data_IF_160560828355
#
_entry.id   IF_160560828355
#
_cell.length_a   1.000
_cell.length_b   1.000
_cell.length_c   1.000
_cell.angle_alpha   90.00
_cell.angle_beta   90.00
_cell.angle_gamma   90.00
#
_symmetry.space_group_name_H-M   'P 1'
#
loop_
_entity.id
_entity.type
_entity.pdbx_description
1 polymer ?
#
# COMPACT_ATOMS: atom_id res chain seq x y z
N UNK A 1 21.01 -19.61 -5.05
CA UNK A 1 20.38 -17.97 -5.70
C UNK A 1 20.58 -17.96 -7.18
N UNK A 2 19.24 -17.82 -7.42
CA UNK A 2 19.61 -17.66 -9.32
C UNK A 2 19.19 -15.98 -9.43
N UNK A 3 20.23 -15.25 -10.35
CA UNK A 3 19.98 -14.19 -10.74
C UNK A 3 19.42 -13.79 -12.34
N UNK A 4 18.30 -13.14 -12.07
CA UNK A 4 17.87 -12.79 -13.50
C UNK A 4 17.57 -11.48 -13.38
N UNK A 5 18.87 -11.34 -14.22
CA UNK A 5 19.31 -9.75 -14.47
C UNK A 5 20.33 -10.08 -15.46
N UNK A 6 20.00 -9.17 -16.43
CA UNK A 6 21.70 -8.89 -17.55
C UNK A 6 23.24 -9.03 -16.82
N UNK A 7 24.00 -9.53 -16.86
CA UNK A 7 25.12 -9.16 -16.18
C UNK A 7 26.55 -8.47 -15.68
N UNK A 8 25.51 -7.11 -15.82
CA UNK A 8 26.61 -5.89 -15.53
C UNK A 8 26.09 -4.44 -14.75
N UNK A 9 24.58 -4.65 -14.49
CA UNK A 9 24.04 -3.77 -13.88
C UNK A 9 24.00 -3.14 -12.19
N UNK A 10 24.79 -1.70 -12.28
CA UNK A 10 25.61 -1.71 -10.76
C UNK A 10 24.06 -1.49 -9.70
N UNK A 11 23.84 -2.32 -9.01
CA UNK A 11 22.91 -1.82 -7.51
C UNK A 11 22.93 -0.24 -6.97
N UNK A 12 22.30 0.04 -7.85
CA UNK A 12 21.94 1.78 -6.96
C UNK A 12 21.35 1.62 -5.70
N UNK A 13 20.33 1.35 -5.51
CA UNK A 13 19.33 1.36 -4.76
C UNK A 13 18.68 -0.09 -4.35
N UNK A 14 19.15 -0.31 -2.65
CA UNK A 14 18.37 -1.18 -2.25
C UNK A 14 16.65 -0.87 -1.50
N UNK A 15 15.90 -2.05 -1.46
CA UNK A 15 14.79 -1.58 -1.53
C UNK A 15 13.94 -2.87 -0.36
N UNK A 16 13.67 -2.47 0.71
CA UNK A 16 12.90 -3.42 1.78
C UNK A 16 11.71 -3.21 1.73
N UNK A 17 10.78 -3.93 1.16
CA UNK A 17 9.33 -3.49 1.07
C UNK A 17 8.75 -4.30 2.24
N UNK A 18 7.46 -4.00 2.93
CA UNK A 18 6.95 -4.81 3.61
C UNK A 18 6.29 -5.96 2.99
N UNK A 19 6.10 -5.91 1.81
CA UNK A 19 5.37 -6.99 0.94
C UNK A 19 6.28 -7.56 0.45
N UNK A 20 7.04 -8.91 0.59
CA UNK A 20 7.59 -9.56 -0.27
C UNK A 20 7.61 -9.48 -1.93
N UNK A 21 8.55 -9.55 -2.52
CA UNK A 21 8.83 -9.78 -4.30
C UNK A 21 7.36 -10.64 -4.83
N UNK A 22 6.91 -12.18 -4.14
CA UNK A 22 5.89 -12.86 -5.17
C UNK A 22 5.09 -12.21 -4.35
N UNK A 23 4.52 -11.19 -3.48
CA UNK A 23 3.09 -10.57 -3.09
C UNK A 23 3.12 -9.12 -3.85
N UNK A 24 4.10 -9.11 -4.11
CA UNK A 24 4.22 -8.06 -4.93
C UNK A 24 3.72 -7.88 -6.04
N UNK A 25 4.31 -8.99 -6.85
CA UNK A 25 4.06 -9.38 -8.37
C UNK A 25 2.64 -9.85 -8.40
N UNK A 26 2.03 -10.49 -7.47
CA UNK A 26 0.98 -11.27 -7.48
C UNK A 26 -0.08 -10.50 -7.55
N UNK A 27 0.05 -9.33 -6.89
CA UNK A 27 -1.07 -8.17 -6.27
C UNK A 27 -1.15 -6.69 -7.35
N UNK A 28 0.35 -6.69 -8.85
CA UNK A 28 0.40 -5.90 -9.29
C UNK A 28 0.84 -4.64 -8.67
N UNK A 29 2.00 -4.68 -7.82
CA UNK A 29 2.69 -3.39 -7.42
C UNK A 29 1.87 -2.69 -6.56
N UNK A 30 0.46 -2.67 -6.06
CA UNK A 30 -0.44 -1.97 -5.84
C UNK A 30 -0.34 -1.40 -4.27
N UNK A 31 0.88 -1.50 -3.43
CA UNK A 31 0.94 -0.84 -2.36
C UNK A 31 2.06 -0.19 -2.80
N UNK A 32 2.54 1.40 -1.67
CA UNK A 32 3.37 2.50 -1.57
C UNK A 32 4.68 1.70 -1.97
N UNK A 33 4.81 1.11 -0.87
CA UNK A 33 6.08 0.40 -1.91
C UNK A 33 6.12 -0.35 -2.55
N UNK A 34 5.45 -0.74 -3.32
CA UNK A 34 5.19 -1.48 -4.64
C UNK A 34 5.45 -0.40 -5.54
N UNK A 35 4.53 0.48 -5.94
CA UNK A 35 4.54 1.72 -6.97
C UNK A 35 5.85 2.27 -6.53
N UNK A 36 6.60 2.67 -5.51
CA UNK A 36 7.67 3.27 -5.71
C UNK A 36 8.69 2.50 -6.04
N UNK A 37 9.04 1.31 -5.55
CA UNK A 37 9.33 0.22 -6.34
C UNK A 37 10.04 0.51 -7.76
N UNK A 38 8.42 0.30 -8.75
CA UNK A 38 8.15 0.23 -9.81
C UNK A 38 9.09 1.73 -10.35
N UNK A 39 8.82 2.95 -9.86
CA UNK A 39 9.14 4.15 -10.23
C UNK A 39 10.86 4.26 -9.59
N UNK A 40 11.15 3.83 -9.07
CA UNK A 40 12.91 3.50 -8.87
C UNK A 40 13.00 2.78 -10.25
N UNK A 41 12.63 1.85 -10.06
CA UNK A 41 13.63 1.32 -11.04
C UNK A 41 13.45 1.79 -12.72
N UNK A 42 12.04 2.57 -13.38
CA UNK A 42 11.85 3.40 -14.09
C UNK A 42 13.06 4.36 -13.86
N UNK A 43 13.16 5.30 -13.11
CA UNK A 43 14.01 6.27 -12.23
C UNK A 43 15.38 6.23 -12.68
N UNK A 44 16.10 5.31 -12.23
CA UNK A 44 17.16 4.72 -12.41
C UNK A 44 17.64 4.23 -13.59
N UNK A 45 16.73 3.74 -14.30
CA UNK A 45 17.26 3.37 -16.05
C UNK A 45 18.67 3.94 -16.29
N UNK A 46 20.03 3.26 -16.65
CA UNK A 46 20.66 4.07 -17.51
C UNK A 46 22.03 4.68 -16.34
N UNK A 47 21.66 4.23 -14.79
CA UNK A 47 22.30 4.84 -13.82
C UNK A 47 22.66 3.48 -12.43
N UNK A 48 21.47 2.84 -12.82
CA UNK A 48 21.83 1.58 -12.00
C UNK A 48 20.30 1.03 -11.73
N UNK A 49 20.37 -0.44 -11.36
CA UNK A 49 19.00 -0.77 -11.04
C UNK A 49 18.51 -0.58 -9.26
N UNK A 50 17.33 -1.49 -8.95
CA UNK A 50 16.63 -1.44 -7.91
C UNK A 50 16.91 -2.91 -7.24
N UNK A 51 17.72 -3.27 -6.09
CA UNK A 51 17.53 -4.93 -5.71
C UNK A 51 16.40 -4.65 -4.48
N UNK A 52 15.76 -5.51 -4.89
CA UNK A 52 14.19 -6.08 -4.10
C UNK A 52 14.68 -7.11 -2.99
N UNK A 53 14.59 -6.36 -1.94
CA UNK A 53 15.08 -7.49 -0.37
C UNK A 53 14.21 -7.58 0.13
N UNK A 54 13.50 -9.38 -0.01
CA UNK A 54 12.17 -9.75 0.60
C UNK A 54 12.21 -10.40 1.87
N UNK A 55 11.81 -9.94 2.83
CA UNK A 55 11.70 -10.84 4.30
C UNK A 55 11.54 -12.60 3.32
N UNK A 56 12.45 -13.60 4.19
CA UNK A 56 12.45 -14.44 3.59
C UNK A 56 11.39 -15.37 3.76
N UNK A 57 11.07 -16.58 3.03
CA UNK A 57 9.84 -16.97 2.63
C UNK A 57 9.68 -18.76 3.74
N UNK A 58 8.89 -19.20 3.66
CA UNK A 58 8.91 -20.48 4.39
C UNK A 58 8.55 -21.44 2.76
N UNK A 59 10.28 -22.38 2.45
CA UNK A 59 10.14 -23.38 1.10
C UNK A 59 8.99 -24.35 1.03
N UNK A 60 8.04 -24.89 1.71
CA UNK A 60 7.36 -25.26 1.79
C UNK A 60 5.95 -25.32 1.69
N UNK A 61 5.84 -23.48 1.05
CA UNK A 61 4.67 -22.89 0.86
C UNK A 61 4.05 -22.72 -0.16
N UNK A 62 4.99 -23.33 -1.04
CA UNK A 62 5.46 -23.49 -2.82
C UNK A 62 5.82 -22.00 -3.43
N UNK A 63 6.12 -21.07 -2.21
CA UNK A 63 6.39 -20.01 -2.95
C UNK A 63 7.73 -19.88 -3.85
N UNK A 64 8.82 -20.73 -2.91
CA UNK A 64 9.72 -21.37 -4.14
C UNK A 64 9.64 -21.75 -5.67
N UNK A 65 8.30 -22.13 -6.16
CA UNK A 65 7.90 -22.72 -6.98
C UNK A 65 7.29 -21.67 -7.72
N UNK A 66 6.82 -20.93 -7.50
CA UNK A 66 6.25 -19.84 -7.65
C UNK A 66 7.32 -18.56 -7.91
N UNK A 67 8.28 -18.47 -7.56
CA UNK A 67 9.05 -17.36 -7.61
C UNK A 67 10.35 -17.74 -9.25
N UNK A 68 9.78 -18.73 -9.93
CA UNK A 68 9.98 -18.96 -11.07
C UNK A 68 9.73 -18.17 -12.15
N UNK A 69 8.39 -17.48 -11.72
CA UNK A 69 7.51 -16.57 -12.55
C UNK A 69 7.11 -15.65 -12.14
N UNK A 70 8.22 -14.96 -11.28
CA UNK A 70 7.69 -13.38 -10.87
C UNK A 70 7.81 -12.79 -12.22
N UNK A 71 6.68 -11.59 -12.11
CA UNK A 71 6.56 -10.43 -12.94
C UNK A 71 7.67 -9.47 -12.30
N UNK A 72 8.38 -8.85 -12.21
CA UNK A 72 9.60 -7.88 -12.09
C UNK A 72 9.13 -6.57 -12.36
N UNK A 73 9.20 -5.55 -11.84
CA UNK A 73 9.54 -4.39 -11.81
C UNK A 73 10.54 -3.40 -13.11
N UNK A 74 10.50 -3.05 -14.25
CA UNK A 74 11.33 -2.60 -14.91
C UNK A 74 12.22 -1.95 -14.30
N UNK A 75 13.87 -3.22 -14.62
CA UNK A 75 15.16 -2.09 -14.02
C UNK A 75 15.19 -2.73 -12.90
N UNK A 76 14.38 -3.90 -12.42
CA UNK A 76 14.60 -4.14 -10.82
C UNK A 76 14.66 -6.14 -10.49
N UNK A 77 15.75 -6.06 -9.61
CA UNK A 77 15.99 -7.27 -9.63
C UNK A 77 15.37 -7.82 -7.82
N UNK A 78 15.22 -9.01 -7.73
CA UNK A 78 14.56 -9.60 -6.57
C UNK A 78 15.56 -10.38 -5.88
N UNK A 79 15.72 -10.04 -4.66
CA UNK A 79 17.13 -10.63 -3.99
C UNK A 79 15.85 -11.74 -2.56
N UNK A 80 15.22 -13.00 -3.13
CA UNK A 80 14.18 -13.92 -2.35
C UNK A 80 15.45 -14.82 -1.72
N UNK A 81 14.58 -14.66 -0.53
CA UNK A 81 15.26 -16.59 0.69
C UNK A 81 14.67 -16.79 1.15
N UNK A 82 14.44 -18.26 0.96
CA UNK A 82 13.61 -19.32 1.26
C UNK A 82 14.14 -20.24 2.57
N UNK A 83 13.58 -20.46 3.66
CA UNK A 83 14.15 -21.38 4.62
C UNK A 83 12.99 -22.41 4.76
N UNK A 84 14.00 -23.42 5.34
CA UNK A 84 13.10 -24.77 5.69
C UNK A 84 11.82 -24.89 6.74
N UNK A 85 12.31 -23.39 7.76
CA UNK A 85 11.54 -23.19 9.00
C UNK A 85 9.86 -23.07 8.31
N UNK A 86 9.17 -23.45 9.43
CA UNK A 86 7.49 -23.49 8.77
C UNK A 86 7.23 -22.25 10.04
N UNK A 87 6.45 -21.13 9.32
CA UNK A 87 5.88 -20.35 10.93
C UNK A 87 4.40 -21.26 11.32
N UNK A 88 4.75 -20.69 12.70
CA UNK A 88 3.54 -21.28 13.64
C UNK A 88 2.20 -21.62 13.62
N UNK A 89 1.54 -21.99 13.51
CA UNK A 89 0.17 -22.13 13.12
C UNK A 89 -0.61 -21.07 13.84
N UNK A 90 -0.24 -21.57 15.25
CA UNK A 90 -0.83 -20.81 16.02
C UNK A 90 -0.77 -19.11 16.28
N UNK A 91 0.09 -18.98 15.61
CA UNK A 91 0.73 -17.57 15.58
C UNK A 91 1.56 -16.74 14.26
N UNK A 92 0.44 -16.77 13.22
CA UNK A 92 1.27 -16.00 11.98
C UNK A 92 2.23 -14.93 12.18
N UNK A 93 1.80 -14.13 13.34
CA UNK A 93 2.73 -12.98 13.37
C UNK A 93 4.12 -12.93 13.49
N UNK A 94 4.36 -14.27 14.23
CA UNK A 94 5.74 -14.79 14.76
C UNK A 94 6.48 -14.72 13.81
N UNK A 95 5.82 -14.89 12.45
CA UNK A 95 6.88 -14.81 11.26
C UNK A 95 7.58 -13.47 10.92
N UNK A 96 7.53 -12.47 11.38
CA UNK A 96 7.77 -11.51 11.17
C UNK A 96 9.46 -11.32 12.20
N UNK A 97 9.32 -12.24 12.81
CA UNK A 97 10.39 -12.57 13.89
C UNK A 97 11.20 -13.59 13.72
N UNK A 98 10.80 -14.37 13.53
CA UNK A 98 11.19 -15.81 13.59
C UNK A 98 12.24 -15.87 11.87
N UNK A 99 11.53 -15.28 11.24
CA UNK A 99 12.46 -15.34 9.53
C UNK A 99 13.68 -14.56 9.60
N UNK A 100 14.08 -13.30 10.97
CA UNK A 100 14.81 -12.32 10.95
C UNK A 100 16.13 -13.09 10.66
N UNK A 101 16.53 -14.29 11.68
CA UNK A 101 17.95 -14.64 11.54
C UNK A 101 18.21 -15.09 9.91
N UNK A 102 17.29 -15.06 9.39
CA UNK A 102 17.75 -15.50 7.44
C UNK A 102 17.63 -14.75 6.41
N UNK A 103 17.17 -13.44 7.17
CA UNK A 103 17.41 -12.75 5.76
C UNK A 103 18.98 -12.75 4.75
N UNK A 104 19.02 -12.07 3.92
CA UNK A 104 20.46 -12.56 2.89
C UNK A 104 21.29 -11.57 3.53
N UNK A 105 22.26 -11.87 3.65
CA UNK A 105 23.92 -11.14 3.80
C UNK A 105 24.02 -10.24 2.22
N UNK A 106 24.14 -9.39 2.51
CA UNK A 106 24.19 -8.28 1.50
C UNK A 106 25.66 -8.47 0.81
N UNK A 107 25.60 -8.86 -0.60
CA UNK A 107 27.21 -9.24 -1.24
C UNK A 107 27.76 -7.55 -0.94
N UNK A 108 28.71 -7.69 -1.93
CA UNK A 108 29.47 -6.56 -2.52
C UNK A 108 28.91 -5.70 -3.18
N UNK A 109 28.25 -6.26 -4.34
CA UNK A 109 27.29 -5.88 -5.22
C UNK A 109 26.54 -4.41 -4.67
N UNK A 110 26.52 -4.71 -3.04
CA UNK A 110 25.25 -3.38 -2.97
C UNK A 110 25.81 -2.75 -1.59
N UNK A 111 27.62 -3.03 -1.81
CA UNK A 111 28.52 -2.16 -0.44
C UNK A 111 27.85 -0.85 -1.02
N UNK A 112 27.88 0.12 -2.00
CA UNK A 112 27.47 1.58 -1.77
C UNK A 112 26.60 1.66 -2.97
N UNK A 113 25.49 1.07 -2.24
CA UNK A 113 23.71 1.25 -2.93
C UNK A 113 23.34 1.89 -1.68
N UNK A 114 22.58 2.52 -2.04
CA UNK A 114 21.31 3.73 -0.87
C UNK A 114 20.45 2.30 -0.64
N UNK A 115 19.39 2.90 0.51
CA UNK A 115 18.39 1.60 1.12
C UNK A 115 17.01 2.44 1.34
N UNK A 116 16.18 1.99 0.50
CA UNK A 116 14.87 2.59 0.86
C UNK A 116 14.24 1.58 1.68
N UNK A 117 13.49 1.78 3.21
CA UNK A 117 13.53 0.93 3.66
C UNK A 117 11.90 1.12 4.33
N UNK A 118 10.84 -0.15 3.78
CA UNK A 118 9.65 0.14 4.96
C UNK A 118 9.42 -1.09 5.53
N UNK A 119 9.91 -1.73 6.10
CA UNK A 119 10.08 -2.64 7.34
C UNK A 119 10.76 -2.49 8.42
N UNK A 120 10.48 -2.17 9.31
CA UNK A 120 11.42 -1.86 10.69
C UNK A 120 11.96 -3.23 10.97
N UNK A 121 11.07 -4.15 10.70
CA UNK A 121 11.92 -5.68 11.23
C UNK A 121 13.41 -5.84 10.86
N UNK A 122 14.01 -4.95 9.84
CA UNK A 122 15.25 -5.34 9.07
C UNK A 122 16.09 -4.78 10.05
N UNK A 123 15.71 -3.91 10.75
CA UNK A 123 16.86 -3.41 12.03
C UNK A 123 16.87 -4.63 12.94
N UNK A 124 16.21 -5.14 12.98
CA UNK A 124 16.55 -6.73 13.50
C UNK A 124 17.13 -7.54 13.39
N UNK A 125 16.89 -7.49 12.06
CA UNK A 125 17.73 -8.55 10.80
C UNK A 125 19.69 -9.14 10.63
N UNK A 126 19.67 -10.35 10.11
CA UNK A 126 20.73 -10.74 10.33
C UNK A 126 21.18 -9.96 8.95
N UNK A 127 20.29 -8.97 8.03
CA UNK A 127 21.19 -7.98 6.73
C UNK A 127 21.67 -6.49 8.05
N UNK A 128 20.99 -6.29 8.98
CA UNK A 128 21.27 -5.01 9.44
C UNK A 128 22.49 -4.60 9.62
N UNK A 129 23.75 -5.68 9.90
CA UNK A 129 25.37 -5.56 10.12
C UNK A 129 25.59 -4.89 8.72
N UNK A 130 25.20 -5.71 7.62
CA UNK A 130 25.46 -5.04 6.87
C UNK A 130 25.07 -3.67 6.02
N UNK A 131 23.96 -3.07 6.53
CA UNK A 131 22.77 -1.90 6.20
C UNK A 131 23.31 -0.99 7.23
N UNK A 132 23.56 -1.37 8.13
CA UNK A 132 23.83 0.18 9.34
C UNK A 132 25.04 0.47 9.47
N UNK A 133 26.15 -0.18 8.21
CA UNK A 133 27.44 0.25 8.28
C UNK A 133 27.69 0.97 7.19
N UNK A 134 28.97 1.31 6.81
CA UNK A 134 29.21 2.63 5.45
C UNK A 134 28.81 3.79 5.94
N UNK A 135 28.75 4.35 4.34
CA UNK A 135 28.47 6.04 3.75
C UNK A 135 27.68 5.92 3.05
N UNK A 136 26.47 4.97 3.19
CA UNK A 136 25.14 4.40 2.48
C UNK A 136 24.03 5.51 2.86
N UNK A 137 23.57 6.07 2.30
CA UNK A 137 22.31 6.66 2.96
C UNK A 137 20.82 5.83 2.58
N UNK A 138 20.26 6.12 3.72
CA UNK A 138 18.98 5.04 4.07
C UNK A 138 18.11 5.87 4.82
N UNK A 139 17.06 6.18 3.96
CA UNK A 139 15.46 6.23 3.55
C UNK A 139 14.39 5.39 4.87
N UNK A 140 13.91 5.88 5.64
CA UNK A 140 12.89 5.08 6.02
C UNK A 140 11.64 5.75 6.09
N UNK A 141 10.85 5.05 4.90
CA UNK A 141 8.96 5.53 4.39
C UNK A 141 8.36 5.27 5.33
N UNK A 142 7.40 5.85 6.20
CA UNK A 142 6.48 5.33 6.92
C UNK A 142 5.31 5.27 6.43
N UNK A 143 4.24 4.04 6.16
CA UNK A 143 3.68 3.43 5.99
C UNK A 143 2.09 3.18 6.93
N UNK A 144 2.30 2.64 7.79
CA UNK A 144 1.34 2.94 8.79
C UNK A 144 1.80 2.59 10.30
N UNK A 145 0.88 2.63 11.56
CA UNK A 145 1.88 2.80 12.52
C UNK A 145 1.41 1.16 13.15
N UNK A 146 2.71 0.39 13.43
CA UNK A 146 2.84 -1.07 13.84
C UNK A 146 2.31 -0.97 15.26
N UNK A 147 2.76 -0.31 15.77
CA UNK A 147 2.64 -0.03 17.30
C UNK A 147 1.37 -0.03 17.75
N UNK A 148 0.18 0.46 16.73
CA UNK A 148 -0.91 0.73 17.30
C UNK A 148 -2.06 -0.45 16.71
N UNK A 149 -1.40 -1.43 15.20
CA UNK A 149 -2.00 -2.21 14.50
C UNK A 149 -2.57 -3.62 14.79
N UNK A 150 -3.50 -4.14 14.89
CA UNK A 150 -3.85 -5.23 15.52
C UNK A 150 -2.98 -6.65 14.98
N UNK A 151 -2.56 -6.69 13.63
CA UNK A 151 -1.92 -7.69 13.48
C UNK A 151 -0.50 -7.75 13.99
N UNK A 152 -0.17 -6.66 14.88
CA UNK A 152 1.33 -6.59 15.43
C UNK A 152 1.03 -6.55 16.89
N UNK A 153 0.20 -7.19 17.63
CA UNK A 153 -0.11 -7.03 19.49
C UNK A 153 0.68 -7.96 19.70
N UNK A 154 0.78 -9.35 19.29
CA UNK A 154 1.26 -10.60 19.97
C UNK A 154 3.32 -10.21 19.66
N UNK A 155 3.24 -9.19 18.74
CA UNK A 155 4.79 -8.99 18.84
C UNK A 155 5.61 -7.63 19.07
N UNK A 156 4.41 -6.72 19.86
CA UNK A 156 4.59 -5.47 20.11
C UNK A 156 5.66 -4.93 20.77
N UNK A 157 6.83 -5.30 21.64
CA UNK A 157 8.17 -5.34 22.26
C UNK A 157 8.81 -5.18 20.91
N UNK A 158 9.16 -6.10 19.94
CA UNK A 158 9.65 -6.05 18.94
C UNK A 158 9.37 -5.38 17.79
N UNK A 159 8.41 -4.82 18.14
CA UNK A 159 8.10 -3.87 16.85
C UNK A 159 8.72 -2.27 17.13
N UNK A 160 8.33 -2.21 18.90
CA UNK A 160 9.07 -1.18 19.49
C UNK A 160 10.11 -0.92 18.84
N UNK A 161 11.41 -2.04 19.30
CA UNK A 161 12.54 -2.58 19.30
C UNK A 161 13.22 -1.93 17.83
N UNK A 162 12.29 -2.55 16.84
CA UNK A 162 12.55 -2.30 15.48
C UNK A 162 12.47 -0.90 15.31
N UNK A 163 11.27 -0.26 15.38
CA UNK A 163 11.11 1.47 15.05
C UNK A 163 12.79 2.12 15.67
N UNK A 164 12.90 1.63 17.52
CA UNK A 164 13.69 2.41 17.83
C UNK A 164 15.33 2.32 17.39
N UNK A 165 15.52 0.84 16.47
CA UNK A 165 16.82 0.82 15.72
C UNK A 165 16.66 1.18 14.54
N UNK A 166 15.68 1.40 13.49
CA UNK A 166 15.33 2.26 12.81
C UNK A 166 15.48 3.61 12.61
N UNK A 167 14.73 3.97 13.73
CA UNK A 167 14.61 5.53 13.50
C UNK A 167 16.57 6.27 14.47
N UNK A 168 16.68 5.47 15.13
CA UNK A 168 18.23 5.98 15.08
C UNK A 168 19.19 5.78 14.30
N UNK A 169 18.99 5.13 13.10
CA UNK A 169 20.08 4.96 11.64
C UNK A 169 19.74 5.55 10.70
N UNK A 170 17.96 5.92 10.58
CA UNK A 170 17.81 6.61 9.39
C UNK A 170 18.28 7.63 8.98
N UNK A 171 19.22 8.12 7.65
CA UNK A 171 19.44 9.50 7.74
C UNK A 171 18.21 10.47 7.51
N UNK A 172 17.39 10.03 6.22
CA UNK A 172 16.09 10.58 6.45
C UNK A 172 14.65 9.62 6.68
N UNK A 173 13.60 10.52 7.46
CA UNK A 173 12.35 9.82 7.22
C UNK A 173 11.29 10.10 6.56
N UNK A 174 10.63 9.74 5.92
CA UNK A 174 8.86 9.79 4.93
C UNK A 174 7.86 9.22 5.74
N UNK A 175 6.91 9.80 5.85
CA UNK A 175 5.94 9.36 6.07
C UNK A 175 4.89 9.94 5.52
N UNK A 176 3.72 8.99 5.15
CA UNK A 176 2.40 8.83 4.11
C UNK A 176 1.52 9.94 4.57
N UNK A 177 1.45 10.07 6.39
CA UNK A 177 -0.16 10.79 6.68
C UNK A 177 0.74 11.50 7.85
N UNK A 178 0.10 12.46 8.28
CA UNK A 178 0.36 12.90 9.86
C UNK A 178 0.33 12.38 10.55
N UNK A 179 -0.30 11.17 11.29
CA UNK A 179 -0.79 10.15 11.78
C UNK A 179 0.88 8.93 12.05
N UNK A 180 1.81 9.10 10.88
CA UNK A 180 2.51 8.25 10.33
C UNK A 180 3.67 9.18 10.99
N UNK A 181 3.75 10.20 11.05
CA UNK A 181 4.47 11.14 10.98
C UNK A 181 4.78 12.03 12.72
N UNK A 182 3.60 11.52 13.05
CA UNK A 182 3.30 11.45 14.68
C UNK A 182 3.68 10.57 15.33
N UNK A 183 3.90 9.54 14.80
CA UNK A 183 4.44 8.04 15.46
C UNK A 183 5.96 8.30 15.24
N UNK A 184 6.51 8.93 14.40
CA UNK A 184 8.33 9.39 13.85
C UNK A 184 8.29 10.23 15.12
N UNK A 185 7.55 11.13 15.92
CA UNK A 185 7.79 12.06 16.69
C UNK A 185 8.07 11.54 18.30
N UNK A 186 7.11 10.30 18.12
CA UNK A 186 6.83 9.32 19.65
C UNK A 186 8.18 8.83 19.83
N UNK A 187 8.91 8.25 18.93
CA UNK A 187 10.49 7.53 18.59
C UNK A 187 11.61 9.26 18.73
N UNK A 188 11.06 10.16 19.14
CA UNK A 188 12.47 11.45 19.03
C UNK A 188 12.57 12.04 17.47
N UNK A 189 11.91 11.07 16.35
CA UNK A 189 12.47 11.97 14.91
C UNK A 189 11.36 13.09 14.48
N UNK A 190 11.71 14.54 15.03
CA UNK A 190 11.14 16.00 14.23
C UNK A 190 11.21 16.14 12.58
N UNK A 191 12.31 15.53 12.27
CA UNK A 191 12.78 15.66 11.06
C UNK A 191 12.08 14.86 9.59
N UNK A 192 10.89 15.09 10.01
CA UNK A 192 9.58 14.32 9.65
C UNK A 192 9.75 14.57 8.02
N UNK A 193 9.28 13.93 6.56
CA UNK A 193 9.42 14.45 5.12
C UNK A 193 7.47 13.85 5.06
N UNK A 194 6.86 14.66 5.18
CA UNK A 194 5.27 14.55 4.80
C UNK A 194 5.40 14.06 3.06
N UNK A 195 5.02 12.80 2.92
CA UNK A 195 5.04 12.30 0.87
C UNK A 195 4.01 11.57 1.21
N UNK A 196 2.82 12.07 1.29
CA UNK A 196 1.66 11.56 0.94
C UNK A 196 1.55 10.55 -0.46
N UNK A 197 0.49 9.82 -0.14
CA UNK A 197 0.51 8.64 -1.22
C UNK A 197 0.00 9.52 -2.73
N UNK A 198 -0.24 8.91 -3.83
CA UNK A 198 -0.14 9.24 -5.18
C UNK A 198 -1.00 8.28 -6.06
N UNK A 199 -0.98 8.73 -7.16
CA UNK A 199 -1.58 7.80 -8.34
C UNK A 199 -0.50 7.40 -9.51
N UNK A 200 -0.53 6.94 -10.85
CA UNK A 200 -0.41 7.35 -11.93
C UNK A 200 -1.41 7.36 -12.58
N UNK A 201 -2.06 8.96 -13.01
CA UNK A 201 -2.87 9.44 -13.53
C UNK A 201 -3.34 8.80 -15.44
N UNK A 202 -2.17 8.14 -15.52
CA UNK A 202 -1.98 7.90 -17.13
C UNK A 202 -2.12 6.41 -17.36
N UNK A 203 -2.60 5.93 -15.98
CA UNK A 203 -3.17 4.53 -16.10
C UNK A 203 -4.87 4.52 -16.01
N UNK A 204 -5.48 5.78 -15.94
CA UNK A 204 -7.02 5.66 -15.53
C UNK A 204 -7.49 6.38 -16.61
N UNK A 205 -8.53 6.17 -17.42
CA UNK A 205 -9.09 6.63 -18.11
C UNK A 205 -10.97 7.26 -17.22
N UNK A 206 -10.94 8.69 -18.04
CA UNK A 206 -11.88 9.31 -16.77
C UNK A 206 -13.68 8.97 -17.67
N UNK A 207 -13.73 8.36 -18.80
CA UNK A 207 -14.74 8.06 -19.73
C UNK A 207 -14.91 7.02 -18.90
N UNK A 208 -16.30 6.61 -18.76
CA UNK A 208 -17.35 5.84 -17.90
C UNK A 208 -17.65 4.64 -19.10
N UNK A 209 -17.60 3.62 -18.58
CA UNK A 209 -18.95 2.58 -19.63
C UNK A 209 -19.71 1.91 -18.42
N UNK A 210 -20.00 2.29 -17.51
CA UNK A 210 -21.27 1.91 -16.65
C UNK A 210 -22.00 1.66 -17.02
N UNK A 211 -23.04 0.93 -16.96
CA UNK A 211 -24.47 0.04 -17.54
C UNK A 211 -25.43 -0.33 -16.69
N UNK A 212 -26.50 -0.23 -16.85
CA UNK A 212 -27.51 -1.20 -16.04
C UNK A 212 -27.74 -0.24 -14.55
N UNK A 213 -28.37 -0.56 -13.24
CA UNK A 213 -28.44 -0.03 -12.26
C UNK A 213 -27.15 0.75 -11.93
N UNK A 214 -26.87 2.27 -11.50
CA UNK A 214 -25.84 2.57 -10.16
C UNK A 214 -25.02 2.09 -9.73
N UNK A 215 -23.83 1.90 -9.54
CA UNK A 215 -22.90 1.32 -9.21
C UNK A 215 -21.89 2.06 -8.01
N UNK A 216 -22.06 1.85 -6.57
CA UNK A 216 -21.47 2.53 -5.95
C UNK A 216 -20.14 1.61 -5.72
N UNK A 217 -18.37 2.02 -6.01
CA UNK A 217 -17.79 1.02 -5.69
C UNK A 217 -16.38 0.79 -5.06
N UNK A 218 -15.81 -0.39 -4.60
CA UNK A 218 -14.80 0.02 -3.56
C UNK A 218 -14.35 -1.19 -3.95
N UNK A 219 -12.58 -0.71 -4.14
CA UNK A 219 -11.32 -1.64 -4.49
C UNK A 219 -10.73 -1.85 -3.41
N UNK A 220 -10.25 -2.78 -3.00
CA UNK A 220 -9.17 -3.37 -1.93
C UNK A 220 -9.41 -4.16 -0.86
N UNK A 221 -8.43 -4.18 0.09
CA UNK A 221 -8.75 -5.38 1.20
C UNK A 221 -9.85 -5.12 1.90
N UNK A 222 -10.48 -5.97 2.20
CA UNK A 222 -12.31 -5.97 2.76
C UNK A 222 -11.81 -6.25 4.08
N UNK A 223 -12.06 -5.78 5.26
CA UNK A 223 -11.80 -6.17 6.51
C UNK A 223 -11.80 -5.03 7.32
N UNK A 224 -11.73 -4.48 8.73
CA UNK A 224 -11.38 -4.05 9.93
C UNK A 224 -10.86 -2.57 9.83
N UNK A 225 -10.75 -1.90 9.17
CA UNK A 225 -10.62 -1.11 8.49
C UNK A 225 -11.61 -0.56 7.86
N UNK A 226 -12.82 -0.87 7.03
CA UNK A 226 -13.72 -0.73 6.90
C UNK A 226 -14.70 -0.69 7.69
N UNK A 227 -16.03 0.25 7.81
CA UNK A 227 -16.98 -0.14 8.46
C UNK A 227 -18.33 -0.70 8.12
N UNK A 228 -18.19 -1.97 8.88
CA UNK A 228 -19.37 -2.68 8.38
C UNK A 228 -20.87 -2.57 8.56
N UNK A 229 -20.96 -1.86 9.48
CA UNK A 229 -22.40 -1.36 9.92
C UNK A 229 -22.99 -0.40 8.36
N UNK A 230 -22.42 0.58 8.40
CA UNK A 230 -22.08 1.42 7.32
C UNK A 230 -22.31 1.03 6.16
N UNK A 231 -21.43 0.10 5.68
CA UNK A 231 -21.35 -0.21 4.51
C UNK A 231 -23.09 -0.92 4.22
N UNK A 232 -23.73 -2.13 5.41
CA UNK A 232 -24.71 -2.75 5.18
C UNK A 232 -26.24 -1.87 5.20
N UNK A 233 -26.10 -0.92 6.30
CA UNK A 233 -26.83 0.20 6.79
C UNK A 233 -27.30 0.70 5.22
N UNK A 234 -26.19 1.28 4.65
CA UNK A 234 -26.24 2.05 3.24
C UNK A 234 -26.85 1.18 2.69
N UNK A 235 -26.11 0.23 1.50
CA UNK A 235 -27.12 -0.64 1.00
C UNK A 235 -28.29 -1.43 1.15
N UNK A 236 -28.61 -1.43 2.38
CA UNK A 236 -30.08 -2.07 2.84
C UNK A 236 -31.01 -0.90 2.50
N UNK A 237 -30.97 0.58 2.63
CA UNK A 237 -31.44 2.00 2.60
C UNK A 237 -31.47 2.02 1.21
N UNK A 238 -30.33 1.63 0.35
CA UNK A 238 -30.52 2.13 -1.29
C UNK A 238 -30.03 0.96 -2.30
N UNK A 239 -31.65 -0.57 -2.38
CA UNK A 239 -31.78 -1.51 -2.96
C UNK A 239 -31.62 -1.65 -4.43
N UNK A 240 -31.85 -0.01 -4.81
CA UNK A 240 -31.71 0.09 -6.61
C UNK A 240 -30.51 0.64 -6.87
N UNK A 241 -29.66 0.41 -6.05
CA UNK A 241 -28.02 0.55 -6.25
C UNK A 241 -26.85 -0.56 -6.16
N UNK A 242 -26.49 -0.56 -6.89
CA UNK A 242 -25.21 -1.94 -6.97
C UNK A 242 -24.05 -1.32 -5.92
N UNK A 243 -24.09 -2.35 -5.04
CA UNK A 243 -22.43 -1.78 -3.97
C UNK A 243 -21.35 -3.15 -4.43
N UNK A 244 -20.76 -2.79 -5.27
CA UNK A 244 -19.28 -3.64 -5.45
C UNK A 244 -18.18 -3.05 -4.48
N UNK A 245 -17.48 -4.87 -4.31
CA UNK A 245 -16.67 -4.66 -3.82
C UNK A 245 -15.36 -5.85 -3.76
N UNK A 246 -14.15 -5.07 -4.64
CA UNK A 246 -13.27 -6.04 -5.42
C UNK A 246 -11.83 -6.54 -4.35
N UNK A 247 -11.69 -7.24 -3.86
CA UNK A 247 -10.66 -7.41 -3.10
C UNK A 247 -11.07 -8.63 -2.34
N UNK A 248 -9.49 -8.83 -2.04
CA UNK A 248 -9.69 -10.30 -0.45
C UNK A 248 -10.37 -9.69 0.88
N UNK A 249 -11.32 -10.70 1.22
CA UNK A 249 -11.85 -10.90 2.21
C UNK A 249 -10.97 -10.94 3.67
N UNK A 250 -10.32 -10.01 4.30
CA UNK A 250 -9.22 -10.90 5.23
C UNK A 250 -10.04 -11.11 6.94
N UNK A 251 -10.66 -10.80 7.26
CA UNK A 251 -11.78 -10.96 8.42
C UNK A 251 -12.91 -11.06 8.00
N UNK A 252 -13.15 -12.83 8.24
CA UNK A 252 -14.42 -14.10 8.15
C UNK A 252 -15.62 -13.35 8.95
N UNK A 253 -15.10 -12.44 9.94
CA UNK A 253 -16.33 -12.04 10.16
C UNK A 253 -17.35 -11.02 9.23
N UNK A 254 -17.21 -10.23 8.14
CA UNK A 254 -17.31 -9.65 7.27
C UNK A 254 -17.75 -10.37 5.87
N UNK A 255 -17.87 -11.38 5.91
CA UNK A 255 -18.07 -12.43 4.76
C UNK A 255 -19.88 -12.76 4.38
N UNK A 256 -19.86 -13.38 6.43
CA UNK A 256 -21.44 -12.79 5.87
C UNK A 256 -22.65 -12.14 6.14
N UNK A 257 -22.57 -10.88 6.47
CA UNK A 257 -22.97 -9.82 6.42
C UNK A 257 -23.15 -8.98 4.79
N UNK A 258 -21.95 -9.45 4.20
CA UNK A 258 -22.00 -9.12 2.89
C UNK A 258 -22.63 -9.46 1.83
N UNK A 259 -22.44 -10.89 1.96
CA UNK A 259 -22.59 -11.68 1.20
C UNK A 259 -24.51 -11.82 1.40
N UNK A 260 -25.08 -11.60 2.26
CA UNK A 260 -26.43 -11.80 3.01
C UNK A 260 -27.38 -10.44 2.06
N UNK A 261 -26.71 -9.18 1.81
CA UNK A 261 -27.20 -7.97 1.12
C UNK A 261 -27.41 -8.30 -0.20
N UNK A 262 -28.82 -8.33 -0.64
CA UNK A 262 -28.70 -8.32 -2.07
C UNK A 262 -28.53 -7.91 -3.15
N UNK A 263 -27.81 -6.47 -2.69
CA UNK A 263 -27.23 -5.90 -3.52
C UNK A 263 -25.73 -5.27 -3.59
N UNK A 264 -24.80 -5.99 -2.50
CA UNK A 264 -23.69 -5.96 -2.61
C UNK A 264 -23.47 -7.00 -3.61
N UNK A 265 -22.32 -6.98 -4.39
CA UNK A 265 -21.58 -8.40 -5.09
C UNK A 265 -19.82 -7.92 -4.50
N UNK A 266 -19.56 -8.96 -4.70
CA UNK A 266 -17.93 -9.81 -3.92
C UNK A 266 -17.39 -10.22 -5.03
N UNK A 267 -16.38 -9.24 -5.82
CA UNK A 267 -15.50 -9.83 -6.68
C UNK A 267 -14.32 -10.87 -6.50
N UNK A 268 -14.00 -10.85 -5.21
CA UNK A 268 -12.56 -11.18 -4.58
C UNK A 268 -11.64 -10.71 -5.06
N UNK A 269 -10.63 -10.81 -4.97
CA UNK A 269 -9.45 -10.82 -5.35
C UNK A 269 -9.47 -9.94 -6.64
N UNK A 270 -8.79 -8.93 -6.90
CA UNK A 270 -8.71 -8.30 -8.25
C UNK A 270 -7.35 -7.98 -8.66
N UNK A 271 -6.28 -8.35 -9.41
CA UNK A 271 -5.19 -7.65 -10.14
C UNK A 271 -5.01 -6.32 -10.27
N UNK A 272 -3.86 -5.49 -9.89
CA UNK A 272 -3.94 -4.23 -10.01
C UNK A 272 -3.86 -3.69 -11.43
N UNK A 273 -3.49 -4.40 -12.41
CA UNK A 273 -3.23 -4.14 -13.64
C UNK A 273 -5.06 -3.91 -14.26
N UNK A 274 -6.16 -4.51 -13.42
CA UNK A 274 -7.70 -4.62 -14.03
C UNK A 274 -7.93 -3.85 -13.27
N UNK A 275 -7.83 -3.34 -11.99
CA UNK A 275 -8.35 -1.79 -11.66
C UNK A 275 -8.92 -0.43 -12.29
N UNK A 276 -7.83 -0.57 -13.36
CA UNK A 276 -8.08 0.96 -14.20
C UNK A 276 -9.57 0.52 -14.86
N UNK A 277 -9.58 -0.40 -15.66
CA UNK A 277 -10.70 -1.20 -16.35
C UNK A 277 -11.97 -1.10 -15.56
N UNK A 278 -12.21 -1.99 -14.13
CA UNK A 278 -13.27 -2.08 -13.12
C UNK A 278 -13.57 -0.36 -12.79
N UNK A 279 -12.60 0.48 -12.73
CA UNK A 279 -12.99 1.52 -11.96
C UNK A 279 -14.02 1.79 -13.89
N UNK A 280 -13.74 1.99 -14.67
CA UNK A 280 -14.65 2.45 -15.76
C UNK A 280 -16.27 2.16 -15.19
N UNK A 281 -16.38 0.83 -14.86
CA UNK A 281 -17.61 0.62 -14.49
C UNK A 281 -18.19 0.81 -13.56
N UNK A 282 -17.64 1.47 -12.57
CA UNK A 282 -18.48 2.43 -11.21
C UNK A 282 -18.93 3.95 -11.35
N UNK A 283 -19.81 4.12 -10.85
CA UNK A 283 -20.41 5.90 -11.06
C UNK A 283 -20.17 6.51 -10.01
N UNK A 284 -19.70 5.67 -8.84
CA UNK A 284 -19.22 6.53 -7.33
C UNK A 284 -17.98 5.90 -6.99
N UNK A 285 -17.33 6.16 -6.53
CA UNK A 285 -16.10 5.56 -5.76
C UNK A 285 -16.42 5.61 -4.22
N UNK A 286 -16.36 4.49 -3.67
CA UNK A 286 -16.77 4.27 -2.20
C UNK A 286 -15.72 3.93 -1.24
N UNK A 287 -15.28 4.97 -0.21
CA UNK A 287 -13.95 4.50 1.02
C UNK A 287 -14.87 4.40 2.16
N UNK A 288 -15.77 3.25 2.85
CA UNK A 288 -16.57 3.59 3.95
C UNK A 288 -15.01 3.20 5.16
N UNK A 289 -14.09 3.40 4.99
CA UNK A 289 -13.41 3.59 6.23
C UNK A 289 -14.14 3.63 7.31
N UNK A 290 -13.43 2.66 8.59
CA UNK A 290 -13.85 3.27 10.38
C UNK A 290 -12.78 3.97 10.62
N UNK A 291 -13.57 5.49 11.09
CA UNK A 291 -12.64 6.50 11.57
C UNK A 291 -12.80 6.82 13.72
N UNK A 292 -11.45 7.32 13.83
CA UNK A 292 -11.37 7.30 15.00
C UNK A 292 -10.33 6.14 15.87
N UNK A 293 -11.07 5.81 17.11
CA UNK A 293 -10.58 4.25 17.62
C UNK A 293 -10.22 3.36 16.83
N UNK A 294 -9.03 3.10 16.98
CA UNK A 294 -8.40 1.48 15.96
C UNK A 294 -8.04 1.95 14.60
N UNK A 295 -8.18 3.52 14.53
CA UNK A 295 -7.27 3.70 12.81
C UNK A 295 -6.13 3.64 13.04
N UNK A 296 -5.23 3.12 11.99
CA UNK A 296 -3.47 2.56 11.62
C UNK A 296 -2.98 3.58 11.18
N UNK A 297 -3.84 4.69 10.79
CA UNK A 297 -3.16 5.96 9.91
C UNK A 297 -3.00 5.59 8.47
N UNK A 298 -1.59 6.07 8.12
CA UNK A 298 -2.08 5.81 6.40
C UNK A 298 -2.97 6.95 5.45
N UNK A 299 -2.31 7.13 4.95
CA UNK A 299 -3.52 7.87 3.25
C UNK A 299 -3.71 7.04 2.77
N UNK A 300 -4.66 7.08 2.03
CA UNK A 300 -6.06 6.49 1.48
C UNK A 300 -5.70 6.02 -0.06
N UNK A 301 -4.90 5.27 -0.48
CA UNK A 301 -4.03 5.49 -2.23
C UNK A 301 -5.57 5.43 -3.07
N UNK A 302 -6.95 4.83 -2.46
CA UNK A 302 -7.53 4.86 -3.40
C UNK A 302 -8.98 6.04 -3.72
N UNK A 303 -8.25 7.18 -3.03
CA UNK A 303 -8.86 8.76 -3.11
C UNK A 303 -8.12 9.04 -4.71
N UNK A 304 -7.20 9.02 -4.78
CA UNK A 304 -6.44 9.80 -5.66
C UNK A 304 -6.83 8.81 -7.26
N UNK A 305 -6.88 7.26 -6.47
CA UNK A 305 -6.56 6.31 -8.17
C UNK A 305 -8.88 6.48 -8.31
N UNK A 306 -9.63 6.86 -7.51
CA UNK A 306 -10.37 7.29 -7.95
C UNK A 306 -10.74 8.22 -8.59
N UNK A 307 -10.06 9.27 -7.71
CA UNK A 307 -10.23 11.09 -8.69
C UNK A 307 -9.68 10.98 -10.22
N UNK A 308 -8.46 9.78 -10.49
CA UNK A 308 -7.72 9.96 -11.44
C UNK A 308 -8.63 9.36 -12.65
N UNK A 309 -9.27 8.10 -11.90
CA UNK A 309 -9.98 7.73 -12.89
C UNK A 309 -11.76 8.55 -13.10
N UNK A 310 -11.88 9.50 -12.98
CA UNK A 310 -12.73 10.85 -12.80
C UNK A 310 -14.35 10.45 -11.80
N UNK A 311 -13.97 9.56 -10.85
CA UNK A 311 -15.29 8.91 -10.29
C UNK A 311 -15.52 10.62 -9.29
N UNK A 312 -16.23 10.69 -8.81
CA UNK A 312 -16.90 11.01 -7.60
C UNK A 312 -16.75 10.10 -6.31
N UNK A 313 -16.14 10.63 -5.31
CA UNK A 313 -15.64 9.76 -4.32
C UNK A 313 -16.10 10.22 -2.84
N UNK A 314 -16.91 9.57 -2.39
CA UNK A 314 -17.51 9.36 -0.99
C UNK A 314 -16.59 8.73 -0.17
N UNK A 315 -15.94 9.24 0.81
CA UNK A 315 -15.12 8.87 1.86
C UNK A 315 -15.55 9.67 3.71
N UNK A 316 -15.44 8.63 4.30
CA UNK A 316 -15.53 8.99 5.44
C UNK A 316 -13.81 9.77 5.98
N UNK A 317 -14.39 10.91 7.09
CA UNK A 317 -13.29 11.64 6.97
C UNK A 317 -11.99 10.79 7.84
N UNK A 318 -11.12 10.13 7.22
CA UNK A 318 -9.84 9.27 7.63
C UNK A 318 -9.20 11.32 7.99
N UNK A 319 -7.94 10.50 9.15
CA UNK A 319 -7.12 11.53 9.26
C UNK A 319 -6.37 11.89 8.25
N UNK A 320 -6.25 13.14 8.09
CA UNK A 320 -5.80 14.09 7.01
C UNK A 320 -6.53 14.45 6.00
N UNK A 321 -7.68 13.66 5.76
CA UNK A 321 -7.95 14.05 4.40
C UNK A 321 -8.24 15.58 3.77
N UNK A 322 -8.74 15.91 4.77
CA UNK A 322 -9.50 17.62 4.93
C UNK A 322 -7.82 18.36 3.95
N UNK A 323 -6.75 17.76 4.39
CA UNK A 323 -5.52 18.26 3.76
C UNK A 323 -5.02 17.55 2.19
N UNK A 324 -6.05 16.64 1.84
CA UNK A 324 -5.64 16.36 0.58
C UNK A 324 -5.53 17.57 -0.35
N UNK A 325 -4.81 17.63 -1.79
CA UNK A 325 -4.82 18.66 -2.75
C UNK A 325 -6.11 17.83 -3.96
N UNK A 326 -7.28 17.32 -3.61
CA UNK A 326 -8.48 16.46 -3.97
C UNK A 326 -9.24 16.75 -3.82
N UNK A 327 -9.61 18.29 -3.36
CA UNK A 327 -11.13 18.46 -3.11
C UNK A 327 -12.09 18.38 -4.18
N UNK A 328 -11.78 19.19 -5.55
CA UNK A 328 -12.65 18.62 -6.58
C UNK A 328 -13.09 17.20 -7.18
N UNK A 329 -13.85 16.58 -5.88
CA UNK A 329 -14.54 15.17 -6.54
C UNK A 329 -14.35 14.38 -5.35
N UNK A 330 -13.55 15.04 -4.39
CA UNK A 330 -13.19 14.30 -2.60
C UNK A 330 -14.50 14.53 -1.95
N UNK A 331 -15.74 13.68 -1.79
CA UNK A 331 -16.31 14.24 -0.49
C UNK A 331 -15.72 13.41 0.76
N UNK A 332 -15.11 14.04 1.92
CA UNK A 332 -15.37 13.38 3.24
C UNK A 332 -16.23 13.87 3.86
N UNK A 333 -17.39 12.86 4.09
CA UNK A 333 -18.38 13.01 5.16
C UNK A 333 -18.60 11.89 5.95
N UNK A 334 -19.21 12.46 7.09
CA UNK A 334 -19.25 11.46 8.14
C UNK A 334 -20.25 10.51 8.23
N UNK A 335 -19.79 9.20 8.69
CA UNK A 335 -20.43 7.78 8.54
C UNK A 335 -22.23 8.04 8.55
N UNK A 336 -22.81 8.63 9.05
CA UNK A 336 -23.96 8.65 9.49
C UNK A 336 -24.98 9.73 8.09
N UNK A 337 -23.98 10.28 7.13
CA UNK A 337 -24.11 11.23 6.19
C UNK A 337 -24.48 10.44 4.96
N UNK A 338 -22.98 9.74 4.90
CA UNK A 338 -23.29 8.93 3.69
C UNK A 338 -24.33 8.14 3.13
N UNK A 339 -25.53 8.14 3.74
CA UNK A 339 -26.89 7.38 3.04
C UNK A 339 -27.24 8.67 2.29
N UNK A 340 -27.63 9.84 3.40
CA UNK A 340 -28.11 11.18 2.65
C UNK A 340 -27.09 11.61 1.49
N UNK A 341 -25.99 11.67 1.56
CA UNK A 341 -25.74 12.26 0.18
C UNK A 341 -25.25 11.43 -0.92
N UNK A 342 -25.51 10.00 -0.88
CA UNK A 342 -25.66 8.95 -2.14
C UNK A 342 -26.91 9.66 -2.48
N UNK A 343 -27.78 9.70 -1.55
CA UNK A 343 -29.63 9.68 -2.21
C UNK A 343 -29.18 11.28 -3.17
N UNK A 344 -29.10 12.44 -2.48
CA UNK A 344 -28.77 13.44 -3.05
C UNK A 344 -27.64 14.12 -4.40
N UNK A 345 -27.13 12.80 -4.52
CA UNK A 345 -26.06 12.50 -5.68
C UNK A 345 -26.65 12.04 -7.12
N UNK A 346 -27.39 10.86 -6.90
CA UNK A 346 -28.34 9.97 -7.28
C UNK A 346 -29.42 10.38 -8.10
N UNK A 347 -30.60 11.53 -7.10
CA UNK A 347 -31.47 12.14 -7.66
C UNK A 347 -31.47 12.27 -9.09
N UNK A 348 -30.56 12.98 -9.62
CA UNK A 348 -30.62 13.26 -11.24
C UNK A 348 -30.20 12.00 -12.31
N UNK A 349 -30.30 10.84 -11.55
CA UNK A 349 -29.70 9.84 -12.17
C UNK A 349 -27.82 9.74 -11.84
N UNK A 350 -27.81 8.76 -13.29
CA UNK A 350 -26.16 8.52 -13.06
C UNK A 350 -25.53 9.62 -12.72
N UNK A 351 -24.38 9.91 -11.93
CA UNK A 351 -23.52 11.08 -12.16
C UNK A 351 -22.68 10.77 -12.80
N UNK A 352 -21.89 12.30 -13.59
CA UNK A 352 -21.34 12.61 -14.57
C UNK A 352 -19.93 12.24 -13.67
N UNK A 353 -18.91 12.31 -14.52
CA UNK A 353 -17.40 11.42 -14.31
C UNK A 353 -16.99 13.09 -14.13
N UNK A 354 -15.87 13.33 -13.08
CA UNK A 354 -15.72 14.84 -12.71
C UNK A 354 -14.32 15.00 -13.60
N UNK A 355 -13.97 15.56 -14.51
CA UNK A 355 -13.12 15.74 -15.55
C UNK A 355 -11.67 16.83 -14.46
N UNK A 356 -10.79 16.17 -14.14
CA UNK A 356 -10.03 16.81 -13.62
C UNK A 356 -8.34 16.21 -13.71
N UNK A 357 -7.65 17.40 -13.60
CA UNK A 357 -5.75 17.59 -13.69
C UNK A 357 -5.75 16.54 -12.44
N UNK A 358 -4.66 16.04 -12.55
CA UNK A 358 -3.99 15.51 -11.31
C UNK A 358 -2.61 16.52 -11.08
N UNK A 359 -2.19 17.31 -10.35
CA UNK A 359 -1.56 17.80 -10.05
C UNK A 359 0.30 16.78 -10.17
N UNK A 360 0.71 16.87 -11.02
CA UNK A 360 2.10 15.94 -10.68
C UNK A 360 2.93 16.10 -9.31
N UNK A 361 2.65 16.68 -8.15
CA UNK A 361 3.13 16.74 -7.39
C UNK A 361 2.14 15.67 -6.60
N UNK A 362 1.04 15.15 -7.13
CA UNK A 362 0.40 14.08 -6.40
C UNK A 362 0.73 12.27 -7.32
N UNK A 363 1.68 12.32 -8.23
CA UNK A 363 2.00 11.09 -8.89
C UNK A 363 3.19 10.44 -8.32
N UNK A 364 2.83 8.91 -8.33
CA UNK A 364 4.03 8.29 -8.05
C UNK A 364 5.31 8.32 -8.58
N UNK A 365 5.50 9.15 -9.40
CA UNK A 365 6.88 9.53 -10.35
C UNK A 365 7.59 10.60 -9.29
N UNK A 366 6.79 11.43 -9.15
CA UNK A 366 7.38 12.79 -8.13
C UNK A 366 7.45 12.24 -6.66
N UNK A 367 6.77 11.36 -6.19
CA UNK A 367 7.23 10.87 -4.80
C UNK A 367 8.03 9.83 -4.80
N UNK A 368 8.51 9.08 -5.89
CA UNK A 368 9.49 8.15 -5.76
C UNK A 368 10.82 9.49 -6.38
N UNK A 369 10.39 10.01 -7.15
CA UNK A 369 12.25 11.16 -7.38
C UNK A 369 12.17 11.91 -6.40
N UNK A 370 11.28 12.23 -5.17
CA UNK A 370 11.63 13.12 -4.05
C UNK A 370 12.27 11.99 -3.08
N UNK A 371 11.99 10.71 -2.88
CA UNK A 371 12.89 9.96 -2.38
C UNK A 371 14.26 9.85 -2.74
N UNK A 372 14.30 9.25 -4.51
CA UNK A 372 15.87 9.47 -4.65
C UNK A 372 16.72 10.83 -4.83
N UNK A 373 15.84 11.99 -4.82
CA UNK A 373 16.80 12.90 -4.29
C UNK A 373 17.70 13.19 -2.87
N UNK A 374 16.58 12.76 -1.90
CA UNK A 374 17.37 12.27 -0.08
C UNK A 374 18.84 11.82 -0.12
N UNK A 375 18.73 10.68 -1.46
CA UNK A 375 19.29 9.60 -1.36
C UNK A 375 20.41 10.45 -1.97
N UNK A 376 20.42 11.53 -2.95
CA UNK A 376 21.28 12.12 -3.65
C UNK A 376 21.46 11.39 -4.85
N UNK A 377 20.62 10.77 -5.67
CA UNK A 377 20.05 10.31 -7.04
C UNK A 377 19.92 11.00 -7.96
#
# INVERSE_FOLDING_TARGET
MRRLASEDTKVALMAFPMHGQHKLSREGYRTRDGHLIEWFGRLLAGTGSTAVISRPEPHLTGASVRSRNLSLAENTMALNTFTWMLPRLSDRQAWWVDSLPKYPRLGAEMAVADAAVWNPFVSLSSSWADLSGGDRVLVFDLLDDWTVHFAFQGISDQVHRAYERMFSRADYVTANSEATAELAQRFGRSDVHLVLNGCDPERFTQESRAQGAITVGYVGKIGRRLDLDLICQTAERLPDVDFVFAGPILDREYRGPLAAAGNIRLLGDVHYEQVPDLLTTFDIGWVPHRVGRGEVGGDVIKTYEYRAAGLPVLTTPVLGTANRKLDDGVFAVDADGHQAWLNEHLRGGRPKRITACIPDSVTWRHKAQFILDLLGR
#
